data_IF_322375431381
#
_entry.id   IF_322375431381
#
_cell.length_a   1.000
_cell.length_b   1.000
_cell.length_c   1.000
_cell.angle_alpha   90.00
_cell.angle_beta   90.00
_cell.angle_gamma   90.00
#
_symmetry.space_group_name_H-M   'P 1'
#
loop_
_entity.id
_entity.type
_entity.pdbx_description
1 polymer ?
#
# COMPACT_ATOMS: atom_id res chain seq x y z
N UNK A 1 16.06 18.96 -9.14
CA UNK A 1 14.88 20.12 -8.32
C UNK A 1 14.96 20.20 -6.96
N UNK A 2 15.61 21.83 -6.77
CA UNK A 2 15.40 22.54 -5.58
C UNK A 2 14.84 22.22 -4.57
N UNK A 3 15.07 22.02 -3.09
CA UNK A 3 14.02 21.87 -1.94
C UNK A 3 13.67 23.01 -1.78
N UNK A 4 12.25 23.00 -2.03
CA UNK A 4 11.53 24.52 -1.11
C UNK A 4 11.43 23.56 -0.08
N UNK A 5 11.39 24.75 1.11
CA UNK A 5 11.80 24.29 2.99
C UNK A 5 10.59 25.14 3.23
N UNK A 6 9.40 24.59 3.81
CA UNK A 6 8.35 25.25 4.27
C UNK A 6 8.40 25.55 5.30
N UNK A 7 8.03 26.77 6.38
CA UNK A 7 7.74 26.78 7.84
C UNK A 7 6.76 26.20 8.32
N UNK A 8 6.67 25.46 9.13
CA UNK A 8 5.25 25.04 9.72
C UNK A 8 5.25 25.77 11.12
N UNK A 9 4.37 25.89 11.50
CA UNK A 9 3.95 26.17 13.26
C UNK A 9 3.70 24.64 14.09
N UNK A 10 4.28 23.91 15.12
CA UNK A 10 3.67 23.49 15.55
C UNK A 10 3.61 23.45 17.33
N UNK A 11 2.40 23.70 17.79
CA UNK A 11 2.72 23.54 19.55
C UNK A 11 3.73 23.03 19.79
N UNK A 12 4.46 23.85 20.68
CA UNK A 12 5.42 23.41 21.75
C UNK A 12 6.12 22.03 22.21
N UNK A 13 4.64 22.11 22.98
CA UNK A 13 4.81 20.21 23.67
C UNK A 13 4.89 19.17 22.40
N UNK A 14 4.66 19.62 21.44
CA UNK A 14 4.56 18.35 20.03
C UNK A 14 5.61 18.38 19.70
N UNK A 15 6.38 19.40 19.40
CA UNK A 15 7.79 20.14 19.04
C UNK A 15 8.68 19.34 20.00
N UNK A 16 8.30 19.68 21.23
CA UNK A 16 9.68 19.00 22.19
C UNK A 16 9.87 17.33 22.31
N UNK A 17 8.38 17.07 22.00
CA UNK A 17 8.11 15.54 21.52
C UNK A 17 8.64 14.68 20.48
N UNK A 18 8.68 15.66 19.35
CA UNK A 18 9.54 15.00 18.11
C UNK A 18 11.07 15.75 18.40
N UNK A 19 11.66 16.06 19.11
CA UNK A 19 12.71 16.35 19.78
C UNK A 19 13.20 14.81 19.93
N UNK A 20 12.67 14.36 21.15
CA UNK A 20 12.65 13.30 22.02
C UNK A 20 13.09 12.02 21.51
N UNK A 21 12.20 12.19 20.58
CA UNK A 21 12.04 10.75 19.48
C UNK A 21 12.82 10.42 18.29
N UNK A 22 13.23 12.25 17.99
CA UNK A 22 14.37 12.26 16.86
C UNK A 22 15.55 12.00 17.44
N UNK A 23 15.74 11.88 18.85
CA UNK A 23 17.25 11.21 19.72
C UNK A 23 17.15 9.90 19.91
N UNK A 24 15.83 9.07 20.05
CA UNK A 24 15.67 7.67 20.01
C UNK A 24 15.82 7.02 18.71
N UNK A 25 15.60 7.27 17.66
CA UNK A 25 15.87 7.35 16.16
C UNK A 25 16.67 8.02 15.39
N UNK A 26 17.55 8.67 16.24
CA UNK A 26 19.22 8.77 15.82
C UNK A 26 18.99 9.86 15.03
N UNK A 27 18.30 11.20 14.57
CA UNK A 27 17.61 11.85 13.23
C UNK A 27 17.63 13.12 13.96
N UNK A 28 17.35 13.90 12.97
CA UNK A 28 17.08 15.11 12.95
C UNK A 28 15.40 15.25 13.21
N UNK A 29 14.53 16.87 13.81
CA UNK A 29 13.36 16.28 14.63
C UNK A 29 12.69 16.42 12.83
N UNK A 30 12.74 17.50 12.26
CA UNK A 30 12.21 17.55 10.53
C UNK A 30 12.20 16.42 9.96
N UNK A 31 12.78 15.70 9.72
CA UNK A 31 13.22 13.97 9.33
C UNK A 31 12.50 13.40 9.93
N UNK A 32 11.97 13.60 10.97
CA UNK A 32 11.11 12.90 11.75
C UNK A 32 9.85 13.13 11.40
N UNK A 33 9.99 14.45 11.53
CA UNK A 33 8.51 14.68 11.09
C UNK A 33 8.01 14.37 9.88
N UNK A 34 8.90 14.91 8.72
CA UNK A 34 8.62 14.09 7.50
C UNK A 34 8.18 13.01 6.97
N UNK A 35 9.09 11.71 7.95
CA UNK A 35 8.74 10.80 8.12
C UNK A 35 7.07 9.84 8.60
N UNK A 36 6.66 10.92 9.94
CA UNK A 36 5.89 10.52 10.26
C UNK A 36 4.27 10.85 9.72
N UNK A 37 4.81 12.28 8.66
CA UNK A 37 3.89 12.80 7.84
C UNK A 37 3.10 12.28 6.80
N UNK A 38 4.51 11.09 6.15
CA UNK A 38 4.29 10.30 4.84
C UNK A 38 4.03 9.15 5.79
N UNK A 39 4.18 8.78 6.87
CA UNK A 39 3.76 7.22 7.16
C UNK A 39 2.64 7.83 7.45
N UNK A 40 1.84 8.60 8.37
CA UNK A 40 0.53 9.24 8.30
C UNK A 40 -0.35 8.94 7.11
N UNK A 41 0.31 9.42 5.99
CA UNK A 41 -0.28 9.84 4.90
C UNK A 41 -0.31 8.18 3.88
N UNK A 42 0.67 7.62 4.02
CA UNK A 42 0.07 6.01 3.63
C UNK A 42 -0.42 5.70 4.41
N UNK A 43 -0.47 5.55 5.48
CA UNK A 43 -1.46 4.73 6.22
C UNK A 43 -3.20 4.98 5.96
N UNK A 44 -3.52 6.36 6.02
CA UNK A 44 -4.60 6.88 5.33
C UNK A 44 -4.84 6.71 3.87
N UNK A 45 -4.18 6.74 3.25
CA UNK A 45 -4.76 6.05 2.08
C UNK A 45 -4.52 4.58 1.81
N UNK A 46 -3.66 3.70 2.27
CA UNK A 46 -4.21 2.65 2.64
C UNK A 46 -5.31 2.28 2.98
N UNK A 47 -6.17 2.43 3.79
CA UNK A 47 -6.99 2.66 4.46
C UNK A 47 -8.45 3.36 3.62
N UNK A 48 -8.44 3.80 3.23
CA UNK A 48 -9.06 4.89 1.57
C UNK A 48 -9.40 3.14 0.93
N UNK A 49 -7.78 3.08 0.06
CA UNK A 49 -7.77 2.15 -0.94
C UNK A 49 -8.06 0.79 -0.73
N UNK A 50 -8.25 0.01 0.28
CA UNK A 50 -8.60 -0.88 0.80
C UNK A 50 -10.24 -0.79 1.29
N UNK A 51 -10.66 0.25 1.86
CA UNK A 51 -12.30 0.56 1.87
C UNK A 51 -12.53 0.28 0.05
N UNK A 52 -12.35 1.34 -0.69
CA UNK A 52 -12.81 1.27 -2.11
C UNK A 52 -12.45 -0.32 -3.09
N UNK A 53 -11.23 -1.40 -2.36
CA UNK A 53 -11.42 -1.98 -3.38
C UNK A 53 -12.65 -3.53 -2.57
N UNK A 54 -12.82 -3.65 -1.37
CA UNK A 54 -13.54 -4.13 -0.21
C UNK A 54 -15.00 -4.12 -1.05
N UNK A 55 -15.20 -2.94 -1.43
CA UNK A 55 -16.56 -2.31 -2.21
C UNK A 55 -16.57 -2.33 -3.65
N UNK A 56 -15.45 -2.71 -4.45
CA UNK A 56 -15.56 -3.05 -5.57
C UNK A 56 -16.62 -4.35 -5.66
N UNK A 57 -15.11 -5.20 -5.02
CA UNK A 57 -15.37 -6.45 -4.87
C UNK A 57 -16.41 -7.11 -4.05
N UNK A 58 -17.76 -6.23 -3.72
CA UNK A 58 -19.01 -6.61 -3.38
C UNK A 58 -19.24 -6.50 -4.37
N UNK A 59 -19.45 -5.01 -4.95
CA UNK A 59 -20.22 -4.50 -6.09
C UNK A 59 -20.33 -5.51 -7.25
N UNK A 60 -18.65 -6.76 -7.61
CA UNK A 60 -18.55 -7.23 -8.25
C UNK A 60 -18.92 -9.00 -8.40
N UNK A 61 -20.21 -8.55 -7.21
CA UNK A 61 -20.75 -10.41 -6.73
C UNK A 61 -19.36 -11.17 -5.86
N UNK A 62 -18.00 -10.63 -5.12
CA UNK A 62 -17.10 -11.15 -4.90
C UNK A 62 -15.97 -11.53 -5.93
N UNK A 63 -15.13 -12.63 -5.85
CA UNK A 63 -13.90 -13.11 -6.24
C UNK A 63 -14.17 -13.85 -7.27
N UNK A 64 -15.16 -14.89 -6.48
CA UNK A 64 -15.95 -16.26 -7.42
C UNK A 64 -14.43 -16.99 -7.66
N UNK A 65 -13.79 -17.01 -6.33
CA UNK A 65 -12.12 -17.95 -6.65
C UNK A 65 -12.63 -19.56 -6.31
N UNK A 66 -13.59 -20.22 -5.67
CA UNK A 66 -13.61 -20.98 -4.74
C UNK A 66 -14.11 -20.94 -3.21
N UNK A 67 -14.66 -21.49 -2.96
CA UNK A 67 -14.55 -21.70 -1.61
C UNK A 67 -13.67 -22.50 -0.59
N UNK A 68 -12.81 -23.46 -1.50
CA UNK A 68 -11.85 -24.78 -0.65
C UNK A 68 -10.52 -24.11 -1.35
N UNK A 69 -9.62 -24.87 -0.80
CA UNK A 69 -7.91 -24.39 -1.20
C UNK A 69 -8.07 -25.31 -2.61
N UNK A 70 -8.85 -26.57 -2.77
CA UNK A 70 -8.59 -27.51 -3.79
C UNK A 70 -9.38 -26.47 -5.16
N UNK A 71 -10.65 -26.16 -4.98
CA UNK A 71 -11.36 -25.05 -5.91
C UNK A 71 -10.50 -23.87 -6.18
N UNK A 72 -9.64 -23.13 -5.45
CA UNK A 72 -8.84 -21.87 -5.75
C UNK A 72 -7.87 -22.70 -6.33
N UNK A 73 -7.03 -23.21 -6.29
CA UNK A 73 -5.64 -23.71 -6.50
C UNK A 73 -5.98 -24.48 -8.28
N UNK A 74 -6.85 -25.22 -8.52
CA UNK A 74 -7.80 -25.39 -9.90
C UNK A 74 -8.02 -24.16 -10.87
N UNK A 75 -8.99 -23.61 -10.04
CA UNK A 75 -8.92 -21.97 -10.95
C UNK A 75 -7.81 -21.50 -11.59
N UNK A 76 -6.87 -21.18 -10.47
CA UNK A 76 -5.70 -20.62 -10.79
C UNK A 76 -5.16 -21.28 -11.99
N UNK A 77 -4.47 -22.89 -11.80
CA UNK A 77 -4.07 -23.68 -13.40
C UNK A 77 -4.57 -23.17 -14.20
N UNK A 78 -6.27 -23.38 -14.17
CA UNK A 78 -6.94 -23.02 -15.14
C UNK A 78 -6.68 -21.54 -16.10
N UNK A 79 -6.67 -20.55 -15.34
CA UNK A 79 -6.28 -19.18 -15.92
C UNK A 79 -4.62 -19.14 -16.50
N UNK A 80 -4.03 -19.63 -15.83
CA UNK A 80 -2.41 -19.50 -15.93
C UNK A 80 -2.50 -20.69 -17.20
N UNK A 81 -3.07 -21.73 -17.91
CA UNK A 81 -3.33 -22.20 -18.69
C UNK A 81 -4.17 -21.31 -19.86
N UNK A 82 -4.81 -20.70 -19.62
CA UNK A 82 -5.29 -19.76 -20.58
C UNK A 82 -4.67 -18.57 -20.97
N UNK A 83 -3.74 -18.40 -20.43
CA UNK A 83 -2.58 -16.96 -20.11
C UNK A 83 -1.80 -17.83 -21.11
N UNK A 84 -1.10 -18.89 -21.13
CA UNK A 84 -0.02 -19.62 -22.15
C UNK A 84 -0.65 -19.61 -23.36
N UNK A 85 -1.92 -20.07 -23.45
CA UNK A 85 -2.08 -20.64 -24.85
C UNK A 85 -1.92 -19.13 -25.44
N UNK A 86 -3.11 -18.21 -24.97
CA UNK A 86 -3.55 -16.97 -25.14
C UNK A 86 -1.90 -15.94 -25.72
N UNK A 87 -0.65 -16.21 -25.09
CA UNK A 87 0.00 -14.85 -24.96
C UNK A 87 2.04 -16.00 -25.32
N UNK A 88 2.12 -17.25 -25.13
CA UNK A 88 2.72 -17.95 -25.43
C UNK A 88 3.07 -18.89 -25.72
N UNK A 89 1.47 -19.95 -26.64
CA UNK A 89 1.71 -21.25 -27.16
C UNK A 89 2.60 -21.10 -28.74
N UNK A 90 1.91 -19.76 -29.10
CA UNK A 90 3.05 -19.39 -30.74
C UNK A 90 4.32 -19.42 -30.51
N UNK A 91 5.67 -19.14 -29.54
CA UNK A 91 6.47 -19.54 -29.37
C UNK A 91 6.91 -20.81 -29.36
N UNK A 92 6.53 -22.06 -29.11
CA UNK A 92 6.55 -23.40 -28.92
C UNK A 92 5.87 -24.31 -30.06
N UNK A 93 5.49 -23.58 -30.85
CA UNK A 93 5.17 -24.37 -32.23
C UNK A 93 6.20 -23.98 -33.33
#
# INVERSE_FOLDING_TARGET
MGLETVTLRLPAPLYAKAEELAVEAETNPDDLVAMLIETAHQRRTWVREFKELREQIKRDGGLSIGSSREEVVEQLRQTRREIFDAEYAHLYR
#
